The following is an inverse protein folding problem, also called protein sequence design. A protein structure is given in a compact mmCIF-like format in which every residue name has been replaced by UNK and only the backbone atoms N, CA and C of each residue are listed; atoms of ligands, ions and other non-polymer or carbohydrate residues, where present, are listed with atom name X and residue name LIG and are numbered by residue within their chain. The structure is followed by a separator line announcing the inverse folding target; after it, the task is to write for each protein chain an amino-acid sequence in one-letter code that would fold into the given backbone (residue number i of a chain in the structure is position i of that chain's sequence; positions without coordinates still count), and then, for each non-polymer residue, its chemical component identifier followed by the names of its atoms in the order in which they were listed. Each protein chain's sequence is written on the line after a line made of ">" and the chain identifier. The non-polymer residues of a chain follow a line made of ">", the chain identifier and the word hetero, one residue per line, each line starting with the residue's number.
data_IF_617853689797
#
_entry.id   IF_617853689797
#
_cell.length_a   1.000
_cell.length_b   1.000
_cell.length_c   1.000
_cell.angle_alpha   90.00
_cell.angle_beta   90.00
_cell.angle_gamma   90.00
#
_symmetry.space_group_name_H-M   'P 1'
#
loop_
_entity.id
_entity.type
_entity.pdbx_description
1 polymer ?
#
# COMPACT_ATOMS: atom_id res chain seq x y z
N UNK A 1 1.88 -3.24 -4.41
CA UNK A 1 2.98 -4.91 -4.55
C UNK A 1 2.27 -5.38 -3.04
N UNK A 2 2.43 -6.65 -2.95
CA UNK A 2 2.14 -7.96 -1.93
C UNK A 2 3.51 -7.30 -0.68
N UNK A 3 3.71 -6.91 0.40
CA UNK A 3 4.31 -6.74 1.30
C UNK A 3 5.30 -8.46 1.45
N UNK A 4 6.34 -8.24 1.35
CA UNK A 4 7.27 -9.53 1.81
C UNK A 4 6.98 -9.64 3.18
N UNK A 5 6.63 -11.33 3.22
CA UNK A 5 6.12 -12.13 4.77
C UNK A 5 8.06 -12.19 5.31
N UNK A 6 7.65 -12.08 7.03
CA UNK A 6 8.54 -12.72 7.42
C UNK A 6 9.14 -13.88 7.43
N UNK A 7 10.36 -14.43 7.04
CA UNK A 7 11.11 -15.68 7.36
C UNK A 7 12.23 -15.55 8.72
N UNK A 8 12.33 -16.91 9.15
CA UNK A 8 13.54 -16.38 10.62
C UNK A 8 14.41 -17.72 9.91
N UNK A 9 16.00 -17.42 9.50
CA UNK A 9 16.97 -18.04 9.41
C UNK A 9 17.05 -19.25 11.00
N UNK A 10 16.95 -18.51 12.27
CA UNK A 10 17.12 -19.23 13.59
C UNK A 10 15.89 -19.78 13.55
N UNK A 11 14.80 -20.12 12.92
CA UNK A 11 13.64 -20.74 13.49
C UNK A 11 13.98 -22.56 12.70
N UNK A 12 14.83 -22.19 11.40
CA UNK A 12 15.09 -23.35 11.00
C UNK A 12 16.14 -24.26 11.49
N UNK A 13 17.58 -22.78 11.63
CA UNK A 13 18.52 -23.93 12.52
C UNK A 13 18.29 -24.03 13.88
N UNK A 14 17.16 -23.59 15.07
CA UNK A 14 16.52 -24.10 16.03
C UNK A 14 15.67 -25.84 15.74
N UNK A 15 15.27 -25.88 14.77
CA UNK A 15 14.39 -26.88 14.49
C UNK A 15 15.10 -28.27 14.21
N UNK A 16 16.49 -27.67 13.32
CA UNK A 16 17.49 -28.64 13.10
C UNK A 16 18.44 -29.41 14.35
N UNK A 17 18.58 -28.58 15.39
CA UNK A 17 19.47 -28.43 16.41
C UNK A 17 18.15 -29.49 17.35
N UNK A 18 16.93 -29.08 17.51
CA UNK A 18 16.13 -29.79 18.47
C UNK A 18 15.54 -31.35 17.91
N UNK A 19 16.11 -31.42 16.26
CA UNK A 19 16.15 -32.81 15.45
C UNK A 19 17.14 -33.62 16.08
N UNK A 20 17.89 -33.01 15.86
CA UNK A 20 19.60 -33.91 16.60
C UNK A 20 19.42 -33.93 17.85
N UNK A 21 19.48 -32.90 19.02
CA UNK A 21 18.70 -33.52 20.14
C UNK A 21 18.53 -34.46 20.96
N UNK A 22 16.80 -34.44 19.92
CA UNK A 22 15.74 -35.69 19.98
C UNK A 22 16.23 -36.79 19.63
N UNK A 23 17.21 -37.24 18.94
CA UNK A 23 17.73 -38.33 18.21
C UNK A 23 19.00 -39.06 19.02
N UNK A 24 19.61 -38.03 19.59
CA UNK A 24 20.51 -38.78 20.91
C UNK A 24 19.69 -39.19 21.91
N UNK A 25 19.12 -38.55 22.71
CA UNK A 25 17.82 -38.84 23.65
C UNK A 25 17.15 -37.60 23.63
N UNK A 26 15.99 -38.90 23.68
CA UNK A 26 14.17 -37.88 23.84
C UNK A 26 14.47 -36.58 24.79
N UNK A 27 14.33 -36.94 26.29
CA UNK A 27 14.75 -36.93 27.09
C UNK A 27 15.56 -36.00 27.64
N UNK A 28 16.67 -35.63 27.02
CA UNK A 28 17.49 -33.98 26.94
C UNK A 28 16.88 -33.68 28.00
N UNK A 29 18.25 -33.55 29.40
CA UNK A 29 17.42 -32.36 30.29
C UNK A 29 19.27 -31.86 31.20
N UNK A 30 19.80 -30.85 30.89
CA UNK A 30 21.09 -30.51 31.36
C UNK A 30 20.33 -29.41 32.50
N UNK A 31 19.35 -29.72 32.91
CA UNK A 31 18.85 -28.70 34.38
C UNK A 31 18.23 -27.79 33.82
N UNK A 32 17.65 -26.93 34.44
CA UNK A 32 16.97 -25.30 34.70
C UNK A 32 16.21 -25.05 33.67
N UNK A 33 16.26 -24.23 32.66
CA UNK A 33 16.16 -24.23 31.32
C UNK A 33 16.49 -24.51 30.18
N UNK A 34 18.04 -25.41 30.05
CA UNK A 34 18.30 -26.20 28.92
C UNK A 34 17.87 -27.68 28.86
N UNK A 35 16.67 -27.65 28.41
CA UNK A 35 16.28 -28.84 28.15
C UNK A 35 15.42 -28.55 26.93
N UNK A 36 15.10 -29.96 26.21
CA UNK A 36 14.83 -30.18 24.76
C UNK A 36 12.93 -28.87 25.09
N UNK A 37 12.68 -29.60 25.98
CA UNK A 37 10.88 -29.01 25.93
C UNK A 37 10.82 -27.75 25.99
N UNK A 38 12.16 -26.90 26.46
CA UNK A 38 12.21 -25.59 26.83
C UNK A 38 12.19 -24.98 25.10
N UNK A 39 13.41 -25.66 24.77
CA UNK A 39 13.88 -25.24 23.06
C UNK A 39 12.42 -25.55 22.08
N UNK A 40 11.52 -26.93 22.73
CA UNK A 40 10.55 -26.86 21.66
C UNK A 40 9.44 -25.89 21.98
N UNK A 41 9.32 -25.13 23.14
CA UNK A 41 8.14 -24.25 23.15
C UNK A 41 8.86 -22.91 22.96
N UNK A 42 9.85 -22.32 23.04
CA UNK A 42 10.52 -21.27 22.37
C UNK A 42 10.37 -21.64 20.73
N UNK A 43 10.70 -22.34 20.18
CA UNK A 43 10.48 -23.06 18.67
C UNK A 43 9.30 -22.75 18.24
N UNK A 44 8.21 -23.49 18.93
CA UNK A 44 6.83 -23.27 18.57
C UNK A 44 5.94 -21.44 19.26
N UNK A 45 6.55 -20.92 19.63
CA UNK A 45 6.34 -19.65 20.04
C UNK A 45 7.01 -18.56 19.01
N UNK A 46 8.10 -18.47 18.67
CA UNK A 46 8.82 -18.15 17.97
C UNK A 46 7.64 -18.20 16.19
N UNK A 47 7.68 -19.56 16.32
CA UNK A 47 6.65 -19.82 14.67
C UNK A 47 5.40 -19.04 14.75
N UNK A 48 4.50 -18.94 16.44
CA UNK A 48 3.52 -18.65 16.25
C UNK A 48 3.35 -16.92 16.28
N UNK A 49 4.87 -16.39 16.54
CA UNK A 49 4.61 -14.71 16.52
C UNK A 49 4.81 -14.55 15.07
N UNK A 50 5.62 -15.27 13.99
CA UNK A 50 5.87 -14.91 13.25
C UNK A 50 4.78 -15.33 12.02
N UNK A 51 3.76 -15.81 12.19
CA UNK A 51 2.90 -16.81 11.33
C UNK A 51 1.39 -15.63 12.02
N UNK A 52 1.40 -15.17 12.76
CA UNK A 52 0.67 -13.87 13.50
C UNK A 52 0.64 -12.41 12.60
N UNK A 53 2.08 -12.38 13.01
CA UNK A 53 2.79 -11.14 12.39
C UNK A 53 2.54 -11.32 10.67
N UNK A 54 2.44 -12.52 10.09
CA UNK A 54 2.53 -12.47 8.40
C UNK A 54 0.72 -12.78 7.74
N UNK A 55 0.02 -12.89 8.98
CA UNK A 55 -1.69 -12.68 8.69
C UNK A 55 -1.71 -11.59 8.70
N UNK A 56 -1.26 -11.06 9.86
CA UNK A 56 -1.73 -9.44 10.11
C UNK A 56 -1.65 -8.74 8.71
N UNK A 57 0.19 -8.67 8.41
CA UNK A 57 -0.01 -7.90 6.98
C UNK A 57 -0.60 -8.62 6.17
N UNK A 58 -0.99 -9.37 6.01
CA UNK A 58 -1.87 -9.95 5.05
C UNK A 58 -2.98 -9.38 4.81
N UNK A 59 -3.80 -9.40 6.42
CA UNK A 59 -4.91 -8.32 6.68
C UNK A 59 -4.83 -6.78 6.11
N UNK A 60 -3.63 -6.05 6.30
CA UNK A 60 -3.53 -5.05 5.88
C UNK A 60 -2.69 -4.74 4.36
N UNK A 61 -2.39 -5.61 3.91
CA UNK A 61 -2.77 -5.73 2.43
C UNK A 61 -3.81 -5.58 1.83
N UNK A 62 -4.97 -6.40 2.25
CA UNK A 62 -6.43 -6.50 2.11
C UNK A 62 -7.17 -5.31 1.97
N UNK A 63 -7.07 -4.83 3.18
CA UNK A 63 -7.60 -3.73 3.45
C UNK A 63 -7.00 -2.09 3.14
N UNK A 64 -5.91 -2.61 2.70
CA UNK A 64 -5.19 -1.00 1.26
C UNK A 64 -5.98 -1.54 0.17
N UNK A 65 -6.12 -2.45 -0.63
CA UNK A 65 -6.69 -2.93 -2.05
C UNK A 65 -8.16 -2.89 -1.68
N UNK A 66 -9.23 -2.33 -0.54
CA UNK A 66 -10.34 -2.04 -0.58
C UNK A 66 -10.29 -1.02 -0.56
N UNK A 67 -9.23 -0.10 -0.13
CA UNK A 67 -9.46 1.29 0.32
C UNK A 67 -8.94 1.89 -1.50
N UNK A 68 -8.33 1.31 -2.06
CA UNK A 68 -7.71 1.78 -3.37
C UNK A 68 -8.70 1.64 -4.45
N UNK A 69 -9.90 0.43 -4.55
CA UNK A 69 -10.61 0.15 -5.12
C UNK A 69 -11.99 1.08 -5.14
N UNK A 70 -11.96 1.33 -3.29
CA UNK A 70 -13.37 2.48 -3.31
C UNK A 70 -12.84 3.62 -3.51
N UNK A 71 -11.39 4.53 -3.09
CA UNK A 71 -11.29 5.72 -4.16
C UNK A 71 -11.47 5.65 -5.68
N UNK A 72 -11.11 4.87 -6.53
CA UNK A 72 -11.33 4.35 -7.64
C UNK A 72 -12.44 4.70 -8.22
N UNK A 73 -13.84 4.04 -7.28
CA UNK A 73 -14.91 4.05 -7.71
C UNK A 73 -15.94 4.90 -7.19
N UNK A 74 -15.22 6.20 -6.13
CA UNK A 74 -15.32 7.31 -5.86
C UNK A 74 -14.97 8.39 -6.65
N UNK A 75 -14.23 8.33 -6.76
CA UNK A 75 -13.82 9.20 -8.12
C UNK A 75 -14.50 9.30 -9.23
N UNK A 76 -14.20 7.69 -9.88
CA UNK A 76 -15.22 8.10 -11.22
C UNK A 76 -17.30 8.08 -10.40
N UNK A 77 -18.04 8.33 -8.98
CA UNK A 77 -18.79 9.13 -9.58
C UNK A 77 -18.61 10.01 -9.14
N UNK A 78 -17.62 10.88 -8.58
CA UNK A 78 -17.36 12.20 -8.67
C UNK A 78 -17.39 12.42 -9.56
N UNK A 79 -17.20 11.88 -11.44
CA UNK A 79 -16.59 12.57 -12.33
C UNK A 79 -17.88 12.79 -12.56
N UNK A 80 -18.60 11.23 -13.05
CA UNK A 80 -19.90 11.49 -13.41
C UNK A 80 -21.05 12.34 -12.81
N UNK A 81 -20.82 12.76 -12.02
CA UNK A 81 -21.74 13.92 -11.31
C UNK A 81 -21.64 14.93 -11.77
N UNK A 82 -20.11 15.56 -11.99
CA UNK A 82 -19.89 16.46 -12.67
C UNK A 82 -20.52 16.62 -14.08
N UNK A 83 -19.66 15.54 -14.79
CA UNK A 83 -20.51 15.67 -15.91
C UNK A 83 -22.11 15.72 -16.19
N UNK A 84 -22.74 15.24 -15.33
CA UNK A 84 -24.15 15.23 -15.21
C UNK A 84 -24.47 16.85 -15.00
N UNK A 85 -23.91 17.32 -14.05
CA UNK A 85 -23.90 19.04 -13.78
C UNK A 85 -23.61 19.66 -15.00
N UNK A 86 -22.27 19.37 -15.86
CA UNK A 86 -22.13 19.72 -17.03
C UNK A 86 -23.21 19.53 -18.15
N UNK A 87 -23.75 18.46 -18.42
CA UNK A 87 -25.05 18.02 -19.28
C UNK A 87 -26.69 18.81 -18.93
N UNK A 88 -26.65 19.11 -17.40
CA UNK A 88 -28.06 19.81 -17.11
C UNK A 88 -27.73 21.06 -17.41
N UNK A 89 -26.93 22.09 -17.04
CA UNK A 89 -26.43 23.29 -17.03
C UNK A 89 -25.65 24.25 -17.78
N UNK A 90 -24.59 23.09 -18.49
CA UNK A 90 -23.78 23.72 -19.39
C UNK A 90 -22.53 23.47 -18.90
N UNK A 91 -21.15 23.21 -19.70
CA UNK A 91 -19.88 23.49 -19.09
C UNK A 91 -19.18 24.61 -18.78
N UNK A 92 -19.90 25.89 -19.24
CA UNK A 92 -19.61 27.13 -19.20
C UNK A 92 -20.60 27.97 -18.06
N UNK A 93 -21.43 27.13 -16.71
CA UNK A 93 -22.45 27.70 -15.96
C UNK A 93 -21.65 27.85 -14.76
N UNK A 94 -22.39 28.86 -14.00
CA UNK A 94 -21.86 29.18 -12.63
C UNK A 94 -21.75 27.16 -11.73
N UNK A 95 -23.25 27.47 -11.72
CA UNK A 95 -23.36 25.52 -11.42
C UNK A 95 -22.33 24.87 -11.63
N UNK A 96 -21.70 24.70 -12.91
CA UNK A 96 -20.24 23.65 -12.95
C UNK A 96 -19.05 24.11 -12.33
N UNK A 97 -18.95 25.73 -12.02
CA UNK A 97 -17.71 25.94 -11.24
C UNK A 97 -17.96 25.90 -9.87
N UNK A 98 -19.61 25.74 -9.76
CA UNK A 98 -19.80 25.19 -7.76
C UNK A 98 -19.38 23.95 -7.99
N UNK A 99 -19.84 23.16 -8.68
CA UNK A 99 -19.50 21.95 -8.36
C UNK A 99 -17.97 20.98 -9.01
N UNK A 100 -17.29 22.50 -8.42
CA UNK A 100 -16.04 21.63 -8.66
C UNK A 100 -15.11 21.91 -10.24
N UNK A 101 -15.77 22.12 -11.05
CA UNK A 101 -15.48 22.37 -12.37
C UNK A 101 -14.90 23.25 -12.52
N UNK A 102 -14.17 23.79 -14.16
CA UNK A 102 -13.27 24.72 -14.46
C UNK A 102 -14.11 24.84 -15.90
N UNK A 103 -14.77 26.19 -15.76
CA UNK A 103 -15.58 26.76 -16.94
C UNK A 103 -14.59 26.15 -18.46
N UNK A 104 -15.03 25.72 -19.82
CA UNK A 104 -14.64 25.43 -20.91
C UNK A 104 -14.09 26.83 -21.50
N UNK A 105 -14.24 28.12 -21.36
CA UNK A 105 -13.78 29.81 -21.36
C UNK A 105 -12.71 29.78 -21.00
N UNK A 106 -12.66 29.08 -19.52
CA UNK A 106 -11.38 29.49 -18.51
C UNK A 106 -10.71 28.66 -18.60
N UNK A 107 -10.32 27.01 -19.39
CA UNK A 107 -9.68 26.35 -19.70
C UNK A 107 -8.68 27.04 -20.29
N UNK A 108 -7.42 26.94 -20.24
CA UNK A 108 -6.54 27.65 -20.76
C UNK A 108 -5.62 25.50 -21.40
N UNK A 109 -5.41 25.51 -22.69
CA UNK A 109 -5.36 24.74 -23.33
C UNK A 109 -3.50 24.43 -23.46
N UNK A 110 -3.33 23.53 -22.77
CA UNK A 110 -1.41 23.30 -23.15
C UNK A 110 -0.68 23.90 -23.62
N UNK A 111 -1.36 23.64 -24.95
CA UNK A 111 -0.70 24.26 -26.41
C UNK A 111 -0.53 26.09 -26.35
N UNK A 112 -1.76 26.42 -25.34
CA UNK A 112 -1.66 27.72 -25.50
C UNK A 112 -0.55 28.29 -24.24
N UNK A 113 -0.52 27.85 -23.63
CA UNK A 113 0.43 27.53 -22.37
C UNK A 113 1.79 27.58 -22.59
N UNK A 114 2.14 26.75 -23.67
CA UNK A 114 3.58 26.50 -24.02
C UNK A 114 4.08 27.52 -25.33
N UNK A 115 2.61 27.66 -25.72
CA UNK A 115 3.21 29.23 -26.89
C UNK A 115 3.32 30.68 -26.22
N UNK A 116 2.50 30.57 -25.16
CA UNK A 116 3.05 31.76 -24.23
C UNK A 116 4.13 31.77 -23.69
N UNK A 117 4.60 30.77 -23.09
CA UNK A 117 5.65 30.57 -22.79
C UNK A 117 6.82 30.80 -23.62
N UNK A 118 6.98 30.44 -24.60
CA UNK A 118 7.59 30.69 -25.59
C UNK A 118 7.75 32.08 -26.27
N UNK A 119 7.12 32.78 -26.11
CA UNK A 119 6.50 33.61 -26.65
C UNK A 119 7.39 35.02 -25.36
N UNK A 120 7.36 34.70 -24.05
CA UNK A 120 7.61 35.40 -23.05
C UNK A 120 9.37 35.01 -22.86
N UNK A 121 9.86 33.26 -23.44
CA UNK A 121 11.41 33.31 -23.21
C UNK A 121 11.86 34.43 -24.48
N UNK A 122 10.94 34.74 -25.47
CA UNK A 122 11.48 35.15 -26.68
C UNK A 122 11.57 36.71 -26.50
N UNK A 123 10.41 37.39 -25.75
CA UNK A 123 10.43 38.75 -25.13
C UNK A 123 11.86 39.11 -24.39
N UNK A 124 11.86 37.89 -23.28
CA UNK A 124 13.10 38.19 -22.50
C UNK A 124 14.71 38.34 -22.71
N UNK A 125 14.66 36.87 -24.08
CA UNK A 125 16.48 37.02 -24.56
C UNK A 125 16.51 38.09 -26.04
N UNK A 126 15.52 39.14 -25.75
CA UNK A 126 15.40 40.49 -27.04
C UNK A 126 15.58 41.77 -26.42
N UNK A 127 15.86 41.87 -24.63
CA UNK A 127 15.66 43.18 -23.81
C UNK A 127 16.96 43.10 -23.44
#
# INVERSE_FOLDING_TARGET
>A
MPRLKRASRILEKAQLRASGLKAIDPNIDFGDTNNLQNLTQQIEQLRTKIDTYNTALSVIDASRTDIEQLEKSLSTLCEKLLLAVAVKYGKDSQEYVMAGGVRKSDRIRKSTITRLKTVAEEVSATA
#
